data_IF_952961404794
#
_entry.id   IF_952961404794
#
_cell.length_a   1.000
_cell.length_b   1.000
_cell.length_c   1.000
_cell.angle_alpha   90.00
_cell.angle_beta   90.00
_cell.angle_gamma   90.00
#
_symmetry.space_group_name_H-M   'P 1'
#
loop_
_entity.id
_entity.type
_entity.pdbx_description
1 polymer ?
#
# COMPACT_ATOMS: atom_id res chain seq x y z
N UNK A 1 -1.64 -5.50 18.11
CA UNK A 1 -3.09 -6.01 18.76
C UNK A 1 -3.23 -7.39 17.59
N UNK A 2 -3.28 -8.84 18.13
CA UNK A 2 -3.85 -9.58 17.18
C UNK A 2 -4.99 -9.41 16.66
N UNK A 3 -5.23 -9.32 15.35
CA UNK A 3 -6.35 -9.25 14.75
C UNK A 3 -7.46 -10.44 15.09
N UNK A 4 -8.47 -9.82 15.89
CA UNK A 4 -9.68 -10.99 15.96
C UNK A 4 -10.27 -11.10 14.56
N UNK A 5 -9.67 -12.15 14.01
CA UNK A 5 -9.89 -12.57 12.51
C UNK A 5 -10.98 -13.81 12.67
N UNK A 6 -11.58 -14.31 12.10
CA UNK A 6 -11.98 -15.59 11.66
C UNK A 6 -11.22 -16.49 11.18
N UNK A 7 -10.43 -17.37 11.93
CA UNK A 7 -9.86 -17.91 11.18
C UNK A 7 -9.75 -18.63 9.59
N UNK A 8 -11.11 -18.99 9.80
CA UNK A 8 -11.32 -19.71 8.44
C UNK A 8 -12.05 -18.60 7.17
N UNK A 9 -11.59 -16.92 7.26
CA UNK A 9 -11.86 -16.17 6.64
C UNK A 9 -10.43 -15.11 6.52
N UNK A 10 -9.57 -15.89 6.78
CA UNK A 10 -7.95 -15.31 7.42
C UNK A 10 -6.97 -15.86 6.36
N UNK A 11 -6.35 -15.11 5.47
CA UNK A 11 -4.82 -15.73 4.45
C UNK A 11 -4.17 -14.71 4.97
N UNK A 12 -2.80 -15.37 5.41
CA UNK A 12 -1.40 -15.14 5.81
C UNK A 12 -0.41 -15.05 4.86
N UNK A 13 0.10 -14.06 3.70
CA UNK A 13 0.82 -14.56 2.92
C UNK A 13 2.21 -13.71 3.23
N UNK A 14 3.10 -14.66 4.37
CA UNK A 14 4.66 -13.82 4.56
C UNK A 14 4.85 -13.24 3.59
N UNK A 15 5.09 -13.52 2.77
CA UNK A 15 5.69 -12.25 1.14
C UNK A 15 5.32 -11.04 1.42
N UNK A 16 4.35 -10.71 2.24
CA UNK A 16 3.54 -9.59 1.50
C UNK A 16 3.80 -8.64 3.21
N UNK A 17 4.70 -9.18 4.49
CA UNK A 17 5.00 -8.66 5.29
C UNK A 17 6.11 -7.80 4.89
N UNK A 18 6.14 -6.29 5.15
CA UNK A 18 7.28 -5.45 5.11
C UNK A 18 8.48 -5.67 6.01
N UNK A 19 8.37 -6.58 7.09
CA UNK A 19 9.37 -6.62 7.59
C UNK A 19 10.71 -7.62 7.41
N UNK A 20 10.22 -8.23 6.59
CA UNK A 20 10.60 -9.62 5.69
C UNK A 20 12.21 -9.55 4.88
N UNK A 21 13.29 -9.91 5.05
CA UNK A 21 14.82 -9.35 5.42
C UNK A 21 14.76 -9.34 3.82
N UNK A 22 14.27 -9.81 2.68
CA UNK A 22 14.07 -9.22 1.80
C UNK A 22 13.94 -8.54 0.67
N UNK A 23 12.46 -7.61 1.48
CA UNK A 23 12.02 -6.49 1.40
C UNK A 23 12.98 -5.16 2.02
N UNK A 24 12.93 -5.79 3.85
CA UNK A 24 14.14 -4.86 4.15
C UNK A 24 15.44 -4.37 3.16
N UNK A 25 16.07 -5.59 2.76
CA UNK A 25 17.12 -5.56 1.34
C UNK A 25 16.84 -4.25 0.34
N UNK A 26 15.63 -4.63 -0.22
CA UNK A 26 15.15 -3.81 -0.69
C UNK A 26 15.53 -2.17 -0.67
N UNK A 27 14.28 -2.03 0.44
CA UNK A 27 14.66 -1.04 1.25
C UNK A 27 15.59 -0.08 1.09
N UNK A 28 16.75 -0.46 1.71
CA UNK A 28 17.87 -0.40 2.49
C UNK A 28 19.05 0.18 0.91
N UNK A 29 18.76 -0.90 -0.64
CA UNK A 29 19.13 -0.16 -1.47
C UNK A 29 18.54 0.79 -2.45
N UNK A 30 17.36 0.95 -2.34
CA UNK A 30 16.72 1.95 -2.94
C UNK A 30 17.02 2.99 -1.96
N UNK A 31 16.29 3.34 -0.83
CA UNK A 31 16.02 4.43 -0.24
C UNK A 31 17.28 4.65 0.98
N UNK A 32 18.09 3.91 1.35
CA UNK A 32 19.11 4.61 2.04
C UNK A 32 20.73 4.69 1.35
N UNK A 33 20.44 3.62 0.13
CA UNK A 33 22.12 3.60 -0.33
C UNK A 33 21.57 4.30 -1.54
N UNK A 34 20.57 4.37 -2.15
CA UNK A 34 20.14 5.33 -3.31
C UNK A 34 20.73 5.04 -4.64
N UNK A 35 20.37 3.39 -4.62
CA UNK A 35 20.53 2.56 -5.70
C UNK A 35 20.26 1.77 -6.17
N UNK A 36 19.84 1.48 -7.68
CA UNK A 36 19.04 0.94 -8.43
C UNK A 36 19.40 0.45 -9.87
N UNK A 37 19.84 -0.93 -10.00
CA UNK A 37 20.30 -1.69 -10.71
C UNK A 37 19.20 -2.38 -11.84
N UNK A 38 19.58 -3.20 -12.80
CA UNK A 38 18.60 -4.06 -13.36
C UNK A 38 17.96 -5.24 -12.60
N UNK A 39 19.09 -6.06 -12.15
CA UNK A 39 19.39 -7.22 -10.95
C UNK A 39 17.56 -6.35 -9.89
N UNK A 40 18.12 -5.33 -9.23
CA UNK A 40 16.99 -5.01 -7.90
C UNK A 40 15.81 -4.68 -9.10
N UNK A 41 15.80 -4.21 -9.83
CA UNK A 41 14.38 -4.12 -10.70
C UNK A 41 13.63 -5.60 -11.33
N UNK A 42 14.67 -6.28 -11.79
CA UNK A 42 13.57 -7.55 -12.08
C UNK A 42 13.34 -8.59 -10.64
N UNK A 43 13.92 -7.93 -9.72
CA UNK A 43 13.75 -8.91 -8.32
C UNK A 43 12.38 -8.32 -7.70
N UNK A 44 12.26 -6.67 -7.97
CA UNK A 44 11.05 -6.06 -8.16
C UNK A 44 9.70 -6.60 -8.63
N UNK A 45 9.90 -6.86 -9.34
CA UNK A 45 9.10 -7.58 -10.52
C UNK A 45 8.65 -8.51 -10.62
N UNK A 46 9.71 -9.87 -10.01
CA UNK A 46 9.82 -11.14 -9.85
C UNK A 46 8.15 -11.21 -8.29
N UNK A 47 8.74 -10.57 -7.40
CA UNK A 47 8.35 -10.72 -5.72
C UNK A 47 6.60 -9.78 -6.81
N UNK A 48 6.70 -9.18 -7.29
CA UNK A 48 5.00 -8.10 -7.38
C UNK A 48 4.58 -9.20 -8.23
N UNK A 49 4.67 -10.14 -9.08
CA UNK A 49 4.52 -11.00 -9.80
C UNK A 49 3.95 -12.13 -9.32
N UNK A 50 4.33 -12.62 -8.18
CA UNK A 50 4.16 -13.38 -7.28
C UNK A 50 3.45 -13.00 -6.47
N UNK A 51 3.26 -11.63 -5.81
CA UNK A 51 1.89 -11.27 -5.03
C UNK A 51 1.03 -11.28 -5.48
N UNK A 52 1.25 -10.85 -7.13
CA UNK A 52 -0.24 -10.37 -7.55
C UNK A 52 -0.98 -11.89 -7.97
N UNK A 53 -0.13 -12.81 -8.12
CA UNK A 53 -1.27 -14.15 -8.13
C UNK A 53 -1.46 -14.89 -6.75
N UNK A 54 -1.22 -14.35 -5.54
CA UNK A 54 -1.75 -14.33 -4.35
C UNK A 54 -2.78 -13.74 -4.13
N UNK A 55 -2.63 -12.30 -4.47
CA UNK A 55 -3.92 -11.45 -4.43
C UNK A 55 -5.00 -11.89 -5.43
N UNK A 56 -5.04 -12.79 -6.34
CA UNK A 56 -5.50 -13.53 -6.89
C UNK A 56 -6.67 -14.98 -6.87
N UNK A 57 -5.64 -15.21 -6.08
CA UNK A 57 -6.37 -16.67 -5.65
C UNK A 57 -7.05 -15.94 -4.31
N UNK A 58 -6.40 -15.75 -3.86
CA UNK A 58 -7.08 -15.04 -2.13
C UNK A 58 -8.77 -14.65 -2.76
N UNK A 59 -8.77 -13.44 -3.79
CA UNK A 59 -10.26 -13.08 -4.18
C UNK A 59 -11.24 -14.03 -4.38
N UNK A 60 -10.60 -14.99 -5.70
CA UNK A 60 -11.24 -16.17 -6.22
C UNK A 60 -11.62 -16.86 -5.24
N UNK A 61 -10.85 -17.32 -4.25
CA UNK A 61 -11.10 -18.59 -2.96
C UNK A 61 -12.33 -17.39 -2.05
N UNK A 62 -12.46 -16.53 -1.79
CA UNK A 62 -13.30 -15.78 -0.93
C UNK A 62 -14.40 -15.09 -1.65
N UNK A 63 -14.30 -15.18 -3.26
CA UNK A 63 -15.23 -14.75 -3.81
C UNK A 63 -15.63 -13.08 -3.86
N UNK A 64 -14.19 -12.13 -3.79
CA UNK A 64 -14.58 -11.13 -3.18
C UNK A 64 -14.99 -9.91 -4.33
N UNK A 65 -16.04 -9.37 -3.99
CA UNK A 65 -16.20 -8.05 -4.72
C UNK A 65 -15.64 -7.02 -5.02
N UNK A 66 -15.22 -6.67 -3.52
CA UNK A 66 -14.31 -5.40 -3.23
C UNK A 66 -13.50 -6.16 -2.49
N UNK A 67 -12.24 -4.92 -2.45
CA UNK A 67 -10.81 -4.96 -2.27
C UNK A 67 -10.55 -4.12 -0.79
N UNK A 68 -10.43 -3.78 0.00
CA UNK A 68 -10.06 -2.75 1.03
C UNK A 68 -8.51 -2.53 1.42
N UNK A 69 -7.77 -1.59 0.76
CA UNK A 69 -6.14 -1.37 0.81
C UNK A 69 -5.64 -0.51 2.02
N UNK A 70 -5.83 -0.84 2.88
CA UNK A 70 -5.07 0.12 4.35
C UNK A 70 -4.05 0.32 4.20
N UNK A 71 -3.14 1.72 3.77
CA UNK A 71 -2.26 2.05 3.92
C UNK A 71 -1.03 1.42 3.29
N UNK A 72 -1.87 0.46 2.23
CA UNK A 72 -0.29 -0.02 1.35
C UNK A 72 -0.04 0.63 -0.51
N UNK A 73 -1.19 1.27 -0.73
CA UNK A 73 -0.92 2.19 -1.74
C UNK A 73 -0.89 3.52 -1.28
N UNK A 74 0.01 4.26 -0.29
CA UNK A 74 0.27 5.16 -0.08
C UNK A 74 2.01 5.76 0.16
N UNK A 75 2.30 4.24 1.13
CA UNK A 75 3.88 4.59 1.15
C UNK A 75 4.61 3.23 0.62
N UNK A 76 5.55 3.87 -0.09
CA UNK A 76 6.65 2.45 -0.71
C UNK A 76 7.05 1.53 0.04
N UNK A 77 6.91 1.37 1.90
CA UNK A 77 7.00 0.43 2.34
C UNK A 77 7.84 -1.18 2.26
N UNK A 78 6.65 -1.42 1.48
CA UNK A 78 6.77 -2.69 0.44
C UNK A 78 6.51 -2.45 -0.63
N UNK A 79 7.34 -2.23 -1.45
CA UNK A 79 7.59 -1.49 -2.81
C UNK A 79 7.00 -2.73 -3.87
N UNK A 80 7.19 -3.56 -3.78
CA UNK A 80 6.61 -4.85 -4.92
C UNK A 80 5.05 -4.71 -4.21
N UNK A 81 4.39 -4.89 -3.39
CA UNK A 81 3.53 -4.88 -3.14
C UNK A 81 2.44 -4.05 -3.33
N UNK A 82 2.80 -2.52 -3.31
CA UNK A 82 2.08 -1.77 -3.48
C UNK A 82 1.63 -1.83 -5.41
N UNK A 83 3.31 -2.19 -5.92
CA UNK A 83 2.78 -2.31 -7.30
C UNK A 83 2.34 -3.65 -7.65
N UNK A 84 1.91 -4.52 -7.46
CA UNK A 84 1.34 -5.80 -7.49
C UNK A 84 -0.35 -5.35 -7.22
N UNK A 85 -0.78 -5.07 -6.52
CA UNK A 85 -1.78 -4.36 -6.18
C UNK A 85 -2.13 -3.41 -7.13
N UNK A 86 -1.63 -2.26 -7.12
CA UNK A 86 -2.08 -1.25 -8.54
C UNK A 86 -2.34 -1.95 -9.86
N UNK A 87 -1.43 -3.08 -10.35
CA UNK A 87 -1.56 -3.49 -11.69
C UNK A 87 -3.27 -4.49 -11.68
N UNK A 88 -2.74 -4.96 -10.34
CA UNK A 88 -4.34 -6.14 -10.45
C UNK A 88 -5.47 -5.14 -10.06
N UNK A 89 -5.46 -4.24 -9.85
CA UNK A 89 -6.63 -3.47 -9.89
C UNK A 89 -7.09 -2.53 -10.73
N UNK A 90 -5.84 -2.23 -11.56
CA UNK A 90 -6.35 -1.61 -12.87
C UNK A 90 -6.69 -2.78 -14.06
N UNK A 91 -5.72 -4.00 -13.97
CA UNK A 91 -6.42 -4.78 -15.03
C UNK A 91 -7.87 -5.92 -14.40
N UNK A 92 -8.09 -5.95 -13.34
CA UNK A 92 -9.11 -6.63 -13.29
C UNK A 92 -10.39 -5.98 -12.87
N UNK A 93 -10.16 -4.38 -12.71
CA UNK A 93 -11.37 -3.48 -12.12
C UNK A 93 -12.04 -3.72 -10.85
N UNK A 94 -11.52 -4.65 -10.06
CA UNK A 94 -12.41 -5.01 -8.81
C UNK A 94 -12.01 -3.61 -7.99
N UNK A 95 -13.40 -3.23 -7.71
CA UNK A 95 -14.02 -2.31 -6.97
C UNK A 95 -13.55 -1.95 -5.52
N UNK A 96 -12.68 -1.18 -5.33
CA UNK A 96 -11.02 -0.99 -4.31
C UNK A 96 -11.86 0.26 -3.49
N UNK A 97 -11.08 0.29 -2.01
CA UNK A 97 -11.25 1.30 -1.21
C UNK A 97 -9.55 1.35 -0.70
N UNK A 98 -8.89 2.29 -1.06
CA UNK A 98 -7.19 2.67 -0.71
C UNK A 98 -7.75 3.81 0.51
N UNK A 99 -7.28 3.08 1.56
CA UNK A 99 -7.47 4.21 2.80
C UNK A 99 -6.31 4.26 3.09
N UNK A 100 -5.83 5.74 3.43
CA UNK A 100 -4.34 6.11 3.20
C UNK A 100 -4.36 7.14 4.74
N UNK A 101 -3.54 6.63 5.43
CA UNK A 101 -3.01 7.44 6.80
C UNK A 101 -2.19 8.53 6.72
N UNK A 102 -1.11 8.68 5.50
CA UNK A 102 0.01 9.18 5.25
C UNK A 102 0.62 9.02 3.75
N UNK A 103 1.33 9.77 2.99
CA UNK A 103 1.67 9.79 1.39
C UNK A 103 3.50 10.31 1.83
N UNK A 104 3.84 8.89 0.64
CA UNK A 104 5.42 9.33 0.45
C UNK A 104 5.90 10.40 0.55
N UNK A 105 5.08 11.57 0.09
CA UNK A 105 5.54 12.64 -0.24
C UNK A 105 6.11 13.28 1.25
N UNK A 106 5.27 13.41 2.13
CA UNK A 106 5.55 13.29 3.11
C UNK A 106 7.01 13.18 4.23
N UNK A 107 7.33 11.85 3.83
CA UNK A 107 8.43 11.49 4.09
C UNK A 107 10.08 10.98 3.17
N UNK A 108 10.75 11.98 3.90
CA UNK A 108 12.00 12.33 3.37
C UNK A 108 12.92 11.46 2.69
N UNK A 109 12.94 9.78 2.77
CA UNK A 109 13.42 9.13 3.01
C UNK A 109 12.87 8.52 1.39
N UNK A 110 12.01 8.67 0.97
CA UNK A 110 11.15 8.78 -0.17
C UNK A 110 11.36 8.98 -1.80
N UNK A 111 11.71 10.71 -1.01
CA UNK A 111 11.69 11.56 -1.67
C UNK A 111 13.36 11.32 -3.04
N UNK A 112 12.84 11.83 -4.37
CA UNK A 112 14.51 11.86 -4.98
C UNK A 112 14.80 10.29 -5.11
N UNK A 113 14.02 9.14 -5.07
CA UNK A 113 14.38 7.84 -4.99
C UNK A 113 14.61 7.68 -6.06
N UNK A 114 15.91 6.11 -6.74
CA UNK A 114 16.46 5.59 -7.75
C UNK A 114 14.96 4.95 -8.61
N UNK A 115 13.76 4.84 -7.53
CA UNK A 115 12.30 4.30 -8.15
C UNK A 115 11.35 5.09 -7.88
N UNK A 116 11.66 6.15 -8.08
CA UNK A 116 10.52 7.66 -8.29
C UNK A 116 9.42 7.51 -9.00
N UNK A 117 10.00 6.23 -10.36
CA UNK A 117 9.05 5.98 -11.81
C UNK A 117 8.29 4.95 -10.85
N UNK A 118 8.78 4.12 -10.12
CA UNK A 118 7.64 3.15 -9.68
C UNK A 118 6.92 3.48 -8.44
N UNK A 119 7.28 4.12 -7.93
CA UNK A 119 6.48 4.73 -6.86
C UNK A 119 5.62 5.86 -7.40
N UNK A 120 5.37 6.59 -8.06
CA UNK A 120 4.65 7.03 -8.95
C UNK A 120 3.51 6.58 -10.05
N UNK A 121 3.89 5.28 -9.62
CA UNK A 121 2.92 4.31 -10.46
C UNK A 121 1.97 3.61 -10.06
N UNK A 122 2.56 3.80 -8.64
CA UNK A 122 1.32 3.06 -7.51
C UNK A 122 0.91 3.36 -6.43
N UNK A 123 1.61 4.57 -6.15
CA UNK A 123 1.17 5.42 -4.62
C UNK A 123 1.09 6.71 -4.62
N UNK A 124 -0.20 7.51 -4.70
CA UNK A 124 -1.53 6.31 -4.60
C UNK A 124 -1.57 5.89 -6.18
N UNK A 125 -2.36 5.54 -6.86
CA UNK A 125 -2.91 4.20 -8.00
C UNK A 125 -4.46 5.62 -8.49
N UNK A 126 -4.29 5.39 -10.12
CA UNK A 126 -5.19 6.62 -10.49
C UNK A 126 -6.15 5.56 -11.14
N UNK A 127 -6.49 4.48 -11.21
CA UNK A 127 -7.43 3.63 -12.05
C UNK A 127 -8.90 4.35 -11.37
N UNK A 128 -10.06 4.13 -12.20
CA UNK A 128 -11.15 4.82 -11.71
C UNK A 128 -12.30 3.91 -10.75
N UNK A 129 -11.68 2.74 -10.45
CA UNK A 129 -12.03 2.15 -9.90
C UNK A 129 -11.88 1.58 -8.11
N UNK A 130 -11.10 3.05 -8.11
CA UNK A 130 -10.42 3.27 -6.60
C UNK A 130 -10.78 4.14 -5.78
N UNK A 131 -11.69 4.03 -4.95
CA UNK A 131 -12.13 5.04 -4.04
C UNK A 131 -11.08 5.53 -3.09
N UNK A 132 -10.69 6.31 -3.12
CA UNK A 132 -9.62 7.01 -1.87
C UNK A 132 -10.11 7.61 -1.16
N UNK A 133 -9.69 7.07 0.77
CA UNK A 133 -10.04 7.45 1.81
C UNK A 133 -9.18 8.01 2.25
N UNK A 134 -9.28 9.29 3.02
CA UNK A 134 -8.13 9.61 3.91
C UNK A 134 -8.61 10.44 4.92
N UNK A 135 -7.45 10.28 6.42
CA UNK A 135 -7.74 10.49 8.24
C UNK A 135 -7.98 11.89 8.22
N UNK A 136 -7.66 12.74 7.27
CA UNK A 136 -7.85 14.14 7.49
C UNK A 136 -7.85 14.87 6.73
N UNK A 137 -8.17 16.45 6.15
CA UNK A 137 -8.16 17.02 5.50
C UNK A 137 -6.82 17.85 4.85
N UNK A 138 -5.86 17.40 5.38
CA UNK A 138 -4.45 17.84 5.38
C UNK A 138 -4.46 17.26 3.84
N UNK A 139 -4.51 15.52 4.08
CA UNK A 139 -4.56 14.67 3.45
C UNK A 139 -5.11 15.34 2.07
N UNK A 140 -6.64 15.01 2.04
CA UNK A 140 -7.27 15.26 1.52
C UNK A 140 -6.54 16.28 0.34
N UNK A 141 -6.35 17.69 1.16
CA UNK A 141 -5.95 18.68 0.16
C UNK A 141 -4.55 18.31 -0.91
N UNK A 142 -3.70 17.17 0.05
CA UNK A 142 -2.32 16.73 -0.80
C UNK A 142 -2.52 16.05 -1.93
N UNK A 143 -3.40 14.90 -1.81
CA UNK A 143 -3.74 14.23 -2.75
C UNK A 143 -4.53 14.68 -3.91
N UNK A 144 -5.67 15.37 -3.50
CA UNK A 144 -6.01 16.44 -5.19
C UNK A 144 -5.05 17.11 -5.67
N UNK A 145 -4.15 17.64 -4.97
CA UNK A 145 -3.31 18.86 -5.68
C UNK A 145 -1.95 18.16 -5.91
N UNK A 146 -1.70 16.95 -5.73
CA UNK A 146 -0.54 16.05 -5.73
C UNK A 146 -0.66 14.94 -7.20
N UNK A 147 -1.84 14.75 -7.21
CA UNK A 147 -2.26 13.17 -7.11
C UNK A 147 -3.36 13.26 -8.83
N UNK A 148 -3.93 14.15 -8.47
CA UNK A 148 -5.38 14.76 -8.89
C UNK A 148 -6.13 14.18 -8.64
N UNK A 149 -6.30 13.51 -7.73
CA UNK A 149 -7.76 12.41 -7.27
C UNK A 149 -8.31 12.86 -6.37
N UNK A 150 -9.90 12.84 -6.14
CA UNK A 150 -10.46 13.25 -5.22
C UNK A 150 -10.60 12.30 -4.20
N UNK A 151 -10.46 12.54 -2.81
CA UNK A 151 -10.76 11.62 -1.72
C UNK A 151 -11.73 11.96 -0.90
N UNK A 152 -12.34 11.06 -0.69
CA UNK A 152 -13.45 11.01 0.89
C UNK A 152 -12.61 10.97 2.43
N UNK A 153 -12.89 12.07 3.23
CA UNK A 153 -12.70 12.31 4.24
C UNK A 153 -13.32 11.50 5.33
N UNK A 154 -12.58 10.41 5.92
CA UNK A 154 -13.00 9.86 7.12
C UNK A 154 -12.14 9.72 8.20
N UNK A 155 -12.29 10.58 9.49
CA UNK A 155 -11.51 10.17 10.19
C UNK A 155 -10.92 9.16 11.08
N UNK A 156 -10.09 8.93 11.65
CA UNK A 156 -9.76 8.00 12.67
C UNK A 156 -10.57 7.88 13.74
N UNK A 157 -11.26 7.19 14.34
CA UNK A 157 -12.01 7.09 15.26
C UNK A 157 -11.43 6.83 16.34
N UNK A 158 -11.13 7.68 17.50
CA UNK A 158 -10.66 7.47 18.99
C UNK A 158 -11.56 7.67 19.95
N UNK A 159 -11.28 6.80 20.99
CA UNK A 159 -12.09 6.83 22.05
C UNK A 159 -11.76 7.77 23.33
N UNK A 160 -12.27 8.85 23.10
CA UNK A 160 -11.70 10.03 23.85
C UNK A 160 -12.51 9.46 25.71
N UNK A 161 -12.95 8.55 25.29
CA UNK A 161 -13.63 8.46 26.98
C UNK A 161 -12.75 7.15 27.74
N UNK A 162 -11.58 6.88 26.97
CA UNK A 162 -10.96 5.51 27.82
C UNK A 162 -9.71 6.48 28.70
N UNK A 163 -10.02 6.08 29.69
CA UNK A 163 -8.63 7.23 30.87
C UNK A 163 -7.49 6.47 30.10
N UNK A 164 -6.18 6.87 29.73
CA UNK A 164 -5.18 6.29 29.61
C UNK A 164 -4.59 5.52 30.95
N UNK A 165 -4.33 3.97 30.65
CA UNK A 165 -3.84 3.24 31.60
C UNK A 165 -2.26 3.75 32.36
N UNK A 166 -2.04 3.53 33.84
CA UNK A 166 -1.17 4.03 34.41
C UNK A 166 0.65 3.79 33.48
N UNK A 167 1.63 4.73 33.56
CA UNK A 167 2.49 4.81 32.77
C UNK A 167 3.47 3.94 33.39
#
# INVERSE_FOLDING_TARGET
>A
GEAQTDPGRTHIDGKAHFLQDEIAGINERIFEKRKRDDNLTRRIHSIKRDLKASIDRFRREYELDWLVAENVLSLPVHLPLGLALAEYLSETGIRSIAHHHDFWWERHRFLGSPADDLIRAAFPPTTPNILHVVINSIAQRQIAHRAGLPAHLIPNVMNFHDKPGPP
#
